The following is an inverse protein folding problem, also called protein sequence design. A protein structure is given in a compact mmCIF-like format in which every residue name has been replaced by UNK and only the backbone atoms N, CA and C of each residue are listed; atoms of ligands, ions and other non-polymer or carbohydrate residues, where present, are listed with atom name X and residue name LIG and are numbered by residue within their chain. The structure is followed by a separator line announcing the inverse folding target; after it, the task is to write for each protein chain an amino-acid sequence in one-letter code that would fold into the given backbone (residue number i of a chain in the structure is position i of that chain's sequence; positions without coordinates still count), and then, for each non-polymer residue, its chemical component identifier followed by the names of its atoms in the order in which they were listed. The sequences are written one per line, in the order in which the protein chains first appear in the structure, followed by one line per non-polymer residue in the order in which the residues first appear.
data_IF_411203399689
#
_entry.id   IF_411203399689
#
_cell.length_a   1.000
_cell.length_b   1.000
_cell.length_c   1.000
_cell.angle_alpha   90.00
_cell.angle_beta   90.00
_cell.angle_gamma   90.00
#
_symmetry.space_group_name_H-M   'P 1'
#
loop_
_entity.id
_entity.type
_entity.pdbx_description
1 polymer ?
#
# COMPACT_ATOMS: atom_id res chain seq x y z
N UNK A 1 -13.82 6.95 35.03
CA UNK A 1 -13.67 5.73 35.59
C UNK A 1 -14.01 4.82 33.94
N UNK A 2 -14.42 4.97 32.51
CA UNK A 2 -14.91 4.39 31.69
C UNK A 2 -13.38 4.17 31.84
N UNK A 3 -11.54 4.58 31.97
CA UNK A 3 -10.85 3.92 31.36
C UNK A 3 -10.22 2.62 32.29
N UNK A 4 -10.74 2.84 33.57
CA UNK A 4 -10.23 1.67 34.79
C UNK A 4 -10.87 0.34 34.42
N UNK A 5 -12.23 -0.07 33.43
CA UNK A 5 -12.00 -1.07 32.84
C UNK A 5 -11.13 -1.81 31.57
N UNK A 6 -9.83 -1.01 31.04
CA UNK A 6 -9.16 -1.73 30.21
C UNK A 6 -7.58 -1.85 31.53
N UNK A 7 -7.22 -2.86 30.93
CA UNK A 7 -5.82 -3.32 31.24
C UNK A 7 -4.80 -2.52 30.49
N UNK A 8 -4.52 -0.90 31.60
CA UNK A 8 -3.74 -0.29 31.03
C UNK A 8 -2.20 -0.65 31.29
N UNK A 9 -1.16 -0.97 30.64
CA UNK A 9 0.33 -1.72 31.29
C UNK A 9 1.06 -0.51 30.25
N UNK A 10 2.31 -0.93 31.02
CA UNK A 10 3.50 -0.32 29.67
C UNK A 10 4.05 -0.80 29.59
N UNK A 11 3.82 -0.69 27.98
CA UNK A 11 3.70 -1.57 26.87
C UNK A 11 5.41 -1.88 26.49
N UNK A 12 5.99 -1.37 26.70
CA UNK A 12 7.86 -1.66 26.64
C UNK A 12 8.35 -2.64 27.25
N UNK A 13 7.84 -2.86 28.72
CA UNK A 13 8.26 -3.62 29.46
C UNK A 13 7.09 -5.32 29.09
N UNK A 14 5.87 -5.17 29.01
CA UNK A 14 4.97 -6.30 28.57
C UNK A 14 5.23 -6.87 27.01
N UNK A 15 5.56 -6.06 26.38
CA UNK A 15 5.86 -6.50 24.98
C UNK A 15 7.16 -7.19 24.72
N UNK A 16 8.26 -6.71 25.61
CA UNK A 16 9.83 -7.40 25.96
C UNK A 16 9.74 -8.49 26.68
N UNK A 17 8.77 -8.53 27.69
CA UNK A 17 8.28 -9.50 28.78
C UNK A 17 8.25 -10.78 27.83
N UNK A 18 6.92 -10.49 26.83
CA UNK A 18 6.02 -11.73 25.75
C UNK A 18 7.48 -12.39 25.09
N UNK A 19 8.02 -11.19 24.29
CA UNK A 19 9.38 -11.81 22.89
C UNK A 19 10.42 -12.39 24.07
N UNK A 20 10.50 -12.34 25.20
CA UNK A 20 11.74 -13.14 25.92
C UNK A 20 10.72 -14.45 26.21
N UNK A 21 9.73 -14.79 26.46
CA UNK A 21 8.89 -15.90 26.78
C UNK A 21 8.84 -16.78 25.48
N UNK A 22 9.31 -15.98 24.65
CA UNK A 22 9.00 -17.04 23.05
C UNK A 22 7.74 -16.74 22.42
N UNK A 23 7.02 -15.59 22.70
CA UNK A 23 5.28 -15.41 22.51
C UNK A 23 5.62 -14.51 21.17
N UNK A 24 4.77 -15.21 20.11
CA UNK A 24 4.83 -14.32 18.91
C UNK A 24 3.51 -13.41 19.08
N UNK A 25 4.36 -12.41 18.21
CA UNK A 25 3.66 -11.00 18.20
C UNK A 25 3.07 -10.63 17.08
N UNK A 26 1.73 -9.78 16.43
CA UNK A 26 1.76 -9.33 15.81
C UNK A 26 1.47 -7.62 15.76
N UNK A 27 2.18 -7.13 14.93
CA UNK A 27 2.29 -5.29 14.97
C UNK A 27 1.80 -5.05 13.68
N UNK A 28 0.28 -4.40 14.00
CA UNK A 28 -0.89 -3.71 13.08
C UNK A 28 -0.28 -2.64 12.66
N UNK A 29 0.36 -1.68 11.89
CA UNK A 29 0.52 -0.32 11.55
C UNK A 29 -0.78 -0.25 11.19
N UNK A 30 -1.07 1.37 10.94
CA UNK A 30 -2.17 2.15 10.20
C UNK A 30 -1.53 3.29 8.88
N UNK A 31 -2.75 3.54 8.36
CA UNK A 31 -1.98 4.61 7.16
C UNK A 31 -1.42 3.60 6.04
N UNK A 32 -0.35 4.20 5.93
CA UNK A 32 0.34 3.41 4.61
C UNK A 32 1.81 4.46 4.56
N UNK A 33 2.93 3.67 3.67
CA UNK A 33 4.41 4.38 3.84
C UNK A 33 4.32 5.62 3.25
N UNK A 34 3.26 5.82 2.37
CA UNK A 34 3.15 7.34 1.86
C UNK A 34 2.84 8.59 2.83
N UNK A 35 2.58 8.04 3.68
CA UNK A 35 1.48 9.24 4.85
C UNK A 35 2.61 9.20 5.94
N UNK A 36 4.08 8.73 5.67
CA UNK A 36 5.00 8.49 7.09
C UNK A 36 5.36 10.30 7.08
N UNK A 37 5.59 10.27 8.29
CA UNK A 37 5.89 11.81 8.54
C UNK A 37 7.07 12.10 7.94
N UNK A 38 8.43 11.80 8.01
CA UNK A 38 9.40 11.74 7.58
C UNK A 38 9.88 11.19 5.99
N UNK A 39 9.13 9.84 5.46
CA UNK A 39 9.56 9.50 4.41
C UNK A 39 8.07 9.44 3.63
N UNK A 40 7.22 9.71 3.74
CA UNK A 40 6.07 10.23 3.06
C UNK A 40 5.94 10.98 1.97
N UNK A 41 4.87 11.42 1.07
CA UNK A 41 4.60 12.80 0.54
C UNK A 41 4.55 13.91 1.16
N UNK A 42 5.56 14.24 2.12
CA UNK A 42 5.24 15.58 2.24
C UNK A 42 5.05 16.89 1.88
N UNK A 43 4.19 17.72 2.25
CA UNK A 43 3.45 18.15 3.26
C UNK A 43 1.87 17.08 3.63
N UNK A 44 1.87 16.05 2.53
CA UNK A 44 0.69 15.10 2.81
C UNK A 44 0.75 14.39 3.32
N UNK A 45 1.34 14.44 4.89
CA UNK A 45 1.28 13.21 5.12
C UNK A 45 0.77 13.52 6.65
N UNK A 46 1.19 11.90 7.38
CA UNK A 46 -0.11 12.02 8.93
C UNK A 46 1.35 12.58 9.73
N UNK A 47 0.50 12.52 10.95
CA UNK A 47 1.63 13.38 12.18
C UNK A 47 2.72 12.17 12.62
N UNK A 48 2.70 10.96 12.48
CA UNK A 48 3.17 9.90 12.74
C UNK A 48 4.08 9.05 12.09
N UNK A 49 5.09 8.25 12.47
CA UNK A 49 6.11 7.43 11.36
C UNK A 49 4.89 5.77 11.08
N UNK A 50 4.22 5.57 9.96
CA UNK A 50 3.83 4.86 9.30
C UNK A 50 4.79 3.77 9.17
N UNK A 51 5.68 4.03 8.99
CA UNK A 51 6.88 2.64 8.42
C UNK A 51 6.94 1.62 9.41
N UNK A 52 8.09 0.42 9.09
CA UNK A 52 7.77 -0.51 9.99
C UNK A 52 8.76 -0.21 11.25
N UNK A 53 9.38 0.96 11.50
CA UNK A 53 10.10 1.35 12.48
C UNK A 53 9.58 2.09 13.35
N UNK A 54 8.41 2.70 12.67
CA UNK A 54 7.13 2.98 13.90
C UNK A 54 6.76 1.90 14.90
N UNK A 55 6.92 0.89 14.68
CA UNK A 55 6.45 -0.58 15.68
C UNK A 55 7.41 -0.37 16.79
N UNK A 56 8.52 -0.06 15.85
CA UNK A 56 9.94 -0.03 17.22
C UNK A 56 9.19 0.93 18.29
N UNK A 57 9.32 2.07 17.50
CA UNK A 57 9.13 3.10 18.67
C UNK A 57 7.46 3.41 19.28
N UNK A 58 6.62 2.49 18.87
CA UNK A 58 5.17 2.51 19.30
C UNK A 58 4.93 1.40 20.53
N UNK A 59 6.08 0.61 20.00
CA UNK A 59 5.78 -0.70 21.16
C UNK A 59 6.77 -0.73 22.18
N UNK A 60 8.15 -0.16 22.00
CA UNK A 60 9.24 0.33 22.70
C UNK A 60 10.05 -1.30 22.30
N UNK A 61 9.79 -1.93 21.77
CA UNK A 61 11.23 -2.87 21.12
C UNK A 61 12.32 -2.53 20.21
N UNK A 62 13.77 -3.15 20.53
CA UNK A 62 14.99 -3.16 19.51
C UNK A 62 14.49 -3.62 18.42
N UNK A 63 14.94 -2.83 17.39
CA UNK A 63 14.68 -3.34 15.47
C UNK A 63 15.40 -4.58 15.86
N UNK A 64 16.31 -4.89 16.14
CA UNK A 64 16.70 -6.39 15.62
C UNK A 64 15.45 -7.49 15.97
N UNK A 65 14.31 -7.55 17.11
CA UNK A 65 13.56 -7.81 17.05
C UNK A 65 12.14 -8.11 15.99
N UNK A 66 12.36 -7.23 15.18
CA UNK A 66 11.03 -7.42 13.88
C UNK A 66 11.91 -8.74 13.34
N UNK A 67 10.85 -9.67 13.14
CA UNK A 67 11.09 -10.60 12.21
C UNK A 67 10.31 -10.61 10.80
N UNK A 68 9.77 -10.87 9.86
CA UNK A 68 8.70 -10.82 8.81
C UNK A 68 7.98 -9.74 9.35
N UNK A 69 8.01 -8.80 7.67
CA UNK A 69 7.01 -8.21 7.51
C UNK A 69 6.25 -8.15 6.62
N UNK A 70 5.08 -7.58 6.64
CA UNK A 70 3.50 -8.04 5.52
C UNK A 70 3.70 -6.87 4.93
N UNK A 71 3.78 -6.42 3.66
CA UNK A 71 3.49 -5.26 2.79
C UNK A 71 1.74 -5.54 1.92
N UNK A 72 0.70 -4.98 2.74
CA UNK A 72 -0.33 -5.30 2.18
C UNK A 72 -0.73 -4.24 1.39
N UNK A 73 -0.95 -4.25 -0.43
CA UNK A 73 -1.12 -3.56 -1.10
C UNK A 73 -2.34 -4.06 -2.51
N UNK A 74 -2.60 -3.04 -2.71
CA UNK A 74 -3.64 -3.23 -3.94
C UNK A 74 -2.87 -3.19 -4.94
N UNK A 75 -4.04 -4.04 -6.12
CA UNK A 75 -3.65 -4.20 -7.19
C UNK A 75 -3.92 -2.95 -7.87
N UNK A 76 -4.50 -2.22 -7.32
CA UNK A 76 -4.33 -0.50 -7.63
C UNK A 76 -4.16 0.58 -6.82
N UNK A 77 -3.72 1.75 -6.91
CA UNK A 77 -3.54 2.89 -5.99
C UNK A 77 -5.34 3.68 -5.79
N UNK A 78 -4.71 3.97 -4.59
CA UNK A 78 -6.05 4.95 -4.18
C UNK A 78 -5.36 6.21 -2.70
N UNK A 79 -6.10 7.28 -3.12
CA UNK A 79 -5.17 8.06 -2.58
C UNK A 79 -6.56 8.89 -1.61
N UNK A 80 -6.90 9.43 -0.30
CA UNK A 80 -7.70 10.29 0.06
C UNK A 80 -7.04 11.77 0.67
N UNK A 81 -7.72 12.80 -0.13
CA UNK A 81 -7.35 13.81 0.22
C UNK A 81 -6.84 13.98 -0.80
N UNK A 82 -5.67 15.12 -0.46
CA UNK A 82 -5.12 16.19 -1.40
C UNK A 82 -3.51 15.31 -1.79
N UNK A 83 -2.29 16.28 -2.05
CA UNK A 83 -1.22 15.85 -2.62
C UNK A 83 -1.32 14.53 -3.95
N UNK A 84 0.29 14.88 -4.18
CA UNK A 84 0.69 14.23 -5.55
C UNK A 84 0.30 12.46 -5.43
N UNK A 85 -0.51 12.19 -6.80
CA UNK A 85 -0.96 10.78 -7.22
C UNK A 85 -0.73 10.82 -8.09
N UNK A 86 1.14 10.19 -8.77
CA UNK A 86 1.01 10.11 -10.59
C UNK A 86 0.47 9.44 -11.07
N UNK A 87 -0.04 8.02 -10.61
CA UNK A 87 -0.90 7.37 -11.62
C UNK A 87 -2.21 7.01 -11.40
N UNK A 88 -2.93 8.55 -10.95
CA UNK A 88 -4.51 8.62 -10.68
C UNK A 88 -4.76 9.39 -11.74
N UNK A 89 -6.25 8.79 -12.01
CA UNK A 89 -7.34 8.44 -13.01
C UNK A 89 -8.33 9.75 -12.87
N UNK A 90 -8.65 10.07 -13.87
CA UNK A 90 -9.65 11.59 -14.22
C UNK A 90 -10.79 11.24 -15.01
N UNK A 91 -10.69 9.42 -15.87
CA UNK A 91 -11.46 9.12 -16.65
C UNK A 91 -12.27 7.82 -15.54
N UNK A 92 -13.47 7.38 -17.21
CA UNK A 92 -14.18 6.37 -16.69
C UNK A 92 -13.41 5.32 -16.11
N UNK A 93 -12.09 5.21 -16.45
CA UNK A 93 -11.55 3.86 -15.51
C UNK A 93 -11.09 4.11 -14.65
N UNK A 94 -10.93 5.16 -13.66
CA UNK A 94 -10.67 5.91 -12.22
C UNK A 94 -12.10 5.56 -11.42
N UNK A 95 -13.07 6.21 -12.06
CA UNK A 95 -14.56 6.05 -11.56
C UNK A 95 -15.09 4.43 -11.08
N UNK A 96 -14.72 4.02 -12.42
CA UNK A 96 -14.93 2.04 -12.33
C UNK A 96 -14.12 1.56 -11.28
N UNK A 97 -13.03 1.73 -10.94
CA UNK A 97 -12.23 1.16 -9.76
C UNK A 97 -12.49 1.97 -8.76
N UNK A 98 -13.26 3.29 -8.59
CA UNK A 98 -13.85 3.64 -7.02
C UNK A 98 -14.97 2.56 -6.84
N UNK A 99 -15.82 2.33 -8.10
CA UNK A 99 -17.45 2.15 -7.65
C UNK A 99 -17.19 0.39 -7.57
N UNK A 100 -16.46 0.00 -8.71
CA UNK A 100 -16.22 -1.59 -8.15
C UNK A 100 -15.44 -1.85 -7.25
N UNK A 101 -14.52 -1.32 -6.98
CA UNK A 101 -13.76 -1.47 -5.73
C UNK A 101 -14.95 -1.08 -4.43
N UNK A 102 -15.72 -0.38 -3.98
CA UNK A 102 -16.06 0.38 -3.17
C UNK A 102 -15.15 1.57 -2.40
N UNK A 103 -14.52 1.83 -3.36
CA UNK A 103 -13.53 3.03 -2.81
C UNK A 103 -13.79 4.53 -2.09
N UNK A 104 -14.55 4.70 -0.85
CA UNK A 104 -15.22 5.07 -0.47
C UNK A 104 -14.86 5.71 1.07
N UNK A 105 -14.70 6.43 1.82
CA UNK A 105 -14.34 6.81 3.48
C UNK A 105 -15.82 6.21 3.95
N UNK A 106 -14.71 5.30 4.98
CA UNK A 106 -16.07 4.12 5.77
C UNK A 106 -16.90 5.24 6.50
N UNK A 107 -16.53 6.11 7.02
CA UNK A 107 -17.33 7.55 8.19
C UNK A 107 -18.01 8.47 7.19
N UNK A 108 -17.26 8.95 6.33
CA UNK A 108 -17.66 10.04 5.50
C UNK A 108 -18.08 10.00 4.36
N UNK A 109 -18.48 8.61 3.88
CA UNK A 109 -18.76 7.77 2.29
C UNK A 109 -17.82 9.17 1.46
N UNK A 110 -16.92 9.76 1.69
CA UNK A 110 -15.95 10.54 0.81
C UNK A 110 -15.27 9.84 -0.68
N UNK A 111 -15.48 10.31 -1.64
CA UNK A 111 -14.81 9.49 -2.66
C UNK A 111 -12.98 9.47 -2.61
N UNK A 112 -12.44 8.23 -3.14
CA UNK A 112 -10.99 8.08 -2.78
C UNK A 112 -10.58 7.89 -3.92
N UNK A 113 -9.80 9.01 -3.94
CA UNK A 113 -8.77 9.13 -5.81
C UNK A 113 -8.56 7.40 -6.13
N UNK A 114 -8.81 7.68 -7.37
CA UNK A 114 -8.08 6.07 -7.70
C UNK A 114 -7.04 5.94 -9.19
N UNK A 115 -6.12 4.89 -8.93
CA UNK A 115 -5.16 5.05 -9.88
C UNK A 115 -4.96 3.55 -10.34
N UNK A 116 -4.01 3.58 -11.56
CA UNK A 116 -3.15 2.24 -11.74
C UNK A 116 -2.39 1.91 -10.81
N UNK A 117 -1.71 0.55 -10.84
CA UNK A 117 -0.25 0.60 -9.68
C UNK A 117 0.93 1.19 -10.09
N UNK A 118 1.31 1.66 -9.10
CA UNK A 118 2.50 2.31 -8.92
C UNK A 118 3.82 1.85 -8.35
N UNK A 119 4.28 0.80 -9.09
CA UNK A 119 5.24 -0.18 -8.83
C UNK A 119 6.78 0.73 -8.68
N UNK A 120 6.86 2.36 -9.11
CA UNK A 120 7.80 3.30 -8.28
C UNK A 120 7.35 3.63 -6.84
N UNK A 121 6.24 3.63 -6.52
CA UNK A 121 5.73 3.89 -4.92
C UNK A 121 5.89 2.60 -4.53
N UNK A 122 5.77 1.48 -4.81
CA UNK A 122 5.72 0.35 -4.31
C UNK A 122 7.04 -0.25 -4.15
N UNK A 123 8.04 -0.32 -4.57
CA UNK A 123 9.37 -0.29 -4.44
C UNK A 123 9.99 0.62 -3.38
N UNK A 124 9.91 1.22 -3.51
CA UNK A 124 10.27 2.21 -2.44
C UNK A 124 9.75 2.14 -1.15
N UNK A 125 8.14 1.76 -1.35
CA UNK A 125 7.74 0.96 0.40
C UNK A 125 8.49 -0.46 0.71
N UNK A 126 8.74 -0.88 0.12
CA UNK A 126 9.02 -2.47 0.14
C UNK A 126 10.60 -1.84 0.74
N UNK A 127 11.29 -1.41 0.31
CA UNK A 127 12.56 -0.41 0.53
C UNK A 127 12.95 -0.05 1.94
N UNK A 128 11.72 0.84 2.08
CA UNK A 128 11.76 1.62 3.40
C UNK A 128 11.60 0.83 4.58
N UNK A 129 10.31 -0.41 4.55
CA UNK A 129 10.15 -1.25 5.45
C UNK A 129 10.44 -2.70 5.46
N UNK A 130 11.39 -2.84 4.64
CA UNK A 130 12.10 -3.94 4.64
C UNK A 130 10.71 -5.41 4.74
N UNK A 131 10.21 -4.96 3.56
CA UNK A 131 9.01 -5.76 3.68
C UNK A 131 9.68 -7.15 2.82
N UNK A 132 9.21 -8.48 3.46
CA UNK A 132 9.29 -9.88 3.45
C UNK A 132 8.76 -10.50 2.76
N UNK A 133 7.85 -10.16 2.45
CA UNK A 133 6.37 -10.84 2.03
C UNK A 133 5.28 -9.36 1.50
N UNK A 134 4.63 -9.77 0.54
CA UNK A 134 3.51 -9.31 0.27
C UNK A 134 2.27 -9.90 -0.47
N UNK A 135 1.66 -9.19 0.19
CA UNK A 135 -0.19 -9.84 -0.02
C UNK A 135 -0.94 -8.96 -0.45
N UNK A 136 -1.30 -9.12 -2.30
CA UNK A 136 -2.00 -8.17 -3.08
C UNK A 136 -3.58 -8.22 -2.86
N UNK A 137 -4.21 -7.25 -2.83
CA UNK A 137 -5.46 -7.33 -2.15
C UNK A 137 -6.05 -6.86 -3.81
N UNK A 138 -7.60 -6.51 -3.25
CA UNK A 138 -8.43 -6.11 -4.66
C UNK A 138 -8.35 -6.29 -5.72
N UNK A 139 -7.54 -7.45 -6.42
CA UNK A 139 -7.48 -7.68 -7.71
C UNK A 139 -8.52 -8.05 -9.08
N UNK A 140 -9.07 -8.49 -8.02
CA UNK A 140 -11.01 -8.76 -8.42
C UNK A 140 -12.06 -7.98 -8.85
N UNK A 141 -11.35 -6.93 -8.61
CA UNK A 141 -11.94 -5.35 -8.90
C UNK A 141 -11.77 -5.07 -10.25
N UNK A 142 -10.52 -5.63 -11.13
CA UNK A 142 -10.04 -5.45 -12.49
C UNK A 142 -10.65 -6.21 -13.29
N UNK A 143 -11.47 -7.34 -12.60
CA UNK A 143 -11.55 -8.76 -13.56
C UNK A 143 -12.45 -7.88 -15.34
N UNK A 144 -13.28 -7.32 -15.52
CA UNK A 144 -13.43 -7.12 -16.60
C UNK A 144 -13.12 -6.10 -17.39
N UNK A 145 -11.77 -5.54 -16.65
CA UNK A 145 -10.88 -4.76 -17.64
C UNK A 145 -10.26 -5.38 -18.81
N UNK A 146 -10.19 -4.42 -20.38
CA UNK A 146 -9.66 -4.91 -21.10
C UNK A 146 -7.91 -4.76 -21.00
N UNK A 147 -7.32 -3.53 -20.51
CA UNK A 147 -6.49 -3.91 -20.28
C UNK A 147 -6.01 -3.24 -18.76
N UNK A 148 -5.07 -3.19 -18.12
CA UNK A 148 -4.16 -2.79 -17.00
C UNK A 148 -2.97 -2.53 -16.73
N UNK A 149 -2.85 -1.34 -16.32
CA UNK A 149 -1.50 -0.67 -16.62
C UNK A 149 -0.71 -0.96 -15.35
N UNK A 150 0.37 -0.58 -15.32
CA UNK A 150 1.22 -0.35 -13.91
C UNK A 150 2.41 0.38 -14.11
N UNK A 151 2.39 1.60 -13.66
CA UNK A 151 4.06 2.52 -13.54
C UNK A 151 4.66 1.75 -13.19
N UNK A 152 6.05 1.57 -14.03
CA UNK A 152 7.45 0.99 -13.63
C UNK A 152 8.53 1.80 -13.70
N UNK A 153 8.00 3.15 -14.51
CA UNK A 153 9.57 4.18 -14.33
C UNK A 153 8.56 5.82 -14.22
N UNK A 154 9.08 6.74 -13.84
CA UNK A 154 8.76 8.18 -13.85
C UNK A 154 9.52 8.69 -14.80
N UNK A 155 8.94 9.88 -15.61
CA UNK A 155 9.63 10.28 -16.79
C UNK A 155 9.80 12.00 -15.74
N UNK A 156 10.89 12.49 -15.79
CA UNK A 156 10.74 13.65 -14.57
C UNK A 156 12.04 14.86 -15.87
N UNK A 157 11.33 16.18 -16.16
CA UNK A 157 12.11 16.79 -17.22
C UNK A 157 12.88 15.67 -18.25
N UNK A 158 11.93 15.28 -18.70
CA UNK A 158 12.74 14.71 -20.07
C UNK A 158 14.10 12.77 -19.35
N UNK A 159 13.56 12.83 -18.55
CA UNK A 159 14.51 11.71 -18.08
C UNK A 159 13.93 10.53 -17.03
N UNK A 160 13.88 9.13 -17.45
CA UNK A 160 13.62 8.12 -17.19
C UNK A 160 13.63 7.83 -15.33
N UNK A 161 13.31 7.30 -14.94
CA UNK A 161 13.86 6.88 -13.34
C UNK A 161 12.58 6.31 -12.80
N UNK A 162 13.50 5.52 -12.40
CA UNK A 162 12.90 4.18 -11.09
C UNK A 162 12.71 4.17 -9.86
N UNK A 163 13.24 5.78 -9.26
CA UNK A 163 13.35 6.40 -8.19
C UNK A 163 12.33 6.97 -7.77
N UNK A 164 11.52 6.94 -6.46
CA UNK A 164 11.13 7.29 -5.98
C UNK A 164 11.09 8.60 -5.56
N UNK A 165 11.08 9.98 -6.53
CA UNK A 165 11.36 11.27 -5.90
C UNK A 165 11.72 12.34 -4.84
N UNK A 166 11.69 12.55 -3.74
CA UNK A 166 11.84 13.57 -2.77
C UNK A 166 10.36 14.44 -3.27
N UNK A 167 10.71 15.14 -3.91
CA UNK A 167 9.93 16.46 -4.64
C UNK A 167 8.99 15.54 -6.01
N UNK A 168 7.66 15.56 -5.83
CA UNK A 168 6.80 15.01 -7.05
C UNK A 168 5.95 16.61 -7.26
N UNK A 169 6.49 16.47 -8.49
CA UNK A 169 6.03 18.23 -9.29
C UNK A 169 5.10 17.75 -10.36
N UNK A 170 4.52 18.66 -10.98
CA UNK A 170 3.51 18.28 -11.72
C UNK A 170 4.12 17.80 -13.12
N UNK A 171 5.50 18.38 -13.34
CA UNK A 171 6.17 17.67 -14.68
C UNK A 171 6.08 16.23 -14.74
N UNK A 172 6.46 15.30 -13.85
CA UNK A 172 6.48 13.98 -13.46
C UNK A 172 4.58 13.24 -13.65
N UNK A 173 5.61 12.41 -14.32
CA UNK A 173 4.71 11.56 -15.60
C UNK A 173 4.75 10.27 -15.11
N UNK A 174 4.17 9.36 -15.51
CA UNK A 174 4.36 7.86 -14.84
C UNK A 174 4.59 7.35 -16.44
N UNK A 175 5.40 6.25 -16.38
CA UNK A 175 5.45 5.66 -17.82
C UNK A 175 5.08 4.17 -17.43
N UNK A 176 3.84 3.59 -18.46
CA UNK A 176 3.19 2.99 -18.09
C UNK A 176 3.85 1.31 -18.65
N UNK A 177 3.51 -0.16 -18.02
CA UNK A 177 3.72 -0.98 -19.00
C UNK A 177 2.32 -1.67 -18.70
N UNK A 178 1.94 -2.13 -20.39
CA UNK A 178 0.89 -2.46 -20.47
C UNK A 178 0.52 -3.81 -20.47
N UNK A 179 -0.76 -4.46 -19.64
CA UNK A 179 -1.06 -5.84 -19.58
C UNK A 179 -2.47 -6.74 -19.78
N UNK A 180 -3.11 -7.28 -20.76
CA UNK A 180 -3.79 -7.63 -20.91
C UNK A 180 -4.75 -8.35 -20.12
N UNK A 181 -6.18 -7.58 -19.74
CA UNK A 181 -7.08 -7.87 -18.39
C UNK A 181 -7.60 -9.51 -18.69
N UNK A 182 -7.70 -10.02 -17.31
CA UNK A 182 -7.91 -11.27 -17.47
C UNK A 182 -9.25 -11.92 -18.09
N UNK A 183 -10.50 -11.07 -17.69
CA UNK A 183 -11.96 -11.03 -18.22
C UNK A 183 -12.54 -12.22 -17.36
N UNK A 184 -12.19 -12.26 -16.12
CA UNK A 184 -12.95 -13.63 -15.20
C UNK A 184 -13.00 -13.17 -14.06
N UNK A 185 -13.88 -14.06 -13.70
CA UNK A 185 -14.08 -13.87 -11.97
C UNK A 185 -12.73 -14.75 -10.98
N UNK A 186 -12.00 -13.79 -10.50
CA UNK A 186 -10.94 -14.32 -10.10
C UNK A 186 -11.34 -15.21 -8.65
N UNK A 187 -12.11 -14.84 -7.91
CA UNK A 187 -13.02 -15.48 -6.55
C UNK A 187 -13.30 -16.94 -6.97
N UNK A 188 -13.26 -16.94 -8.32
CA UNK A 188 -13.86 -18.31 -8.86
C UNK A 188 -12.46 -19.62 -8.86
N UNK A 189 -11.62 -19.26 -8.10
CA UNK A 189 -9.96 -19.87 -8.53
C UNK A 189 -9.50 -20.06 -7.00
N UNK A 190 -9.12 -21.30 -6.50
CA UNK A 190 -8.08 -21.55 -5.02
C UNK A 190 -7.11 -21.84 -5.03
N UNK A 191 -6.64 -21.86 -6.41
CA UNK A 191 -5.06 -22.66 -6.42
C UNK A 191 -4.47 -21.64 -7.44
N UNK A 192 -2.85 -21.65 -7.19
CA UNK A 192 -2.55 -20.50 -8.20
C UNK A 192 -2.09 -20.83 -9.44
N UNK A 193 -2.36 -22.09 -9.60
CA UNK A 193 -2.16 -22.84 -11.06
C UNK A 193 -3.26 -22.42 -11.78
N UNK A 194 -4.35 -22.69 -11.80
CA UNK A 194 -5.71 -22.46 -11.87
C UNK A 194 -5.95 -20.95 -12.53
N UNK A 195 -5.31 -19.63 -12.10
CA UNK A 195 -5.36 -18.59 -12.21
C UNK A 195 -5.63 -18.27 -13.49
N UNK A 196 -5.96 -17.73 -14.43
CA UNK A 196 -5.39 -17.30 -16.46
C UNK A 196 -4.17 -16.59 -16.13
N UNK A 197 -3.76 -16.94 -17.65
CA UNK A 197 -1.99 -16.45 -17.66
C UNK A 197 -1.88 -15.25 -17.92
N UNK A 198 -3.34 -14.51 -18.32
CA UNK A 198 -2.93 -12.71 -18.23
C UNK A 198 -2.75 -12.04 -16.66
N UNK A 199 -3.61 -12.92 -15.29
CA UNK A 199 -2.99 -12.64 -13.91
C UNK A 199 -2.20 -12.92 -13.41
N UNK A 200 -1.75 -14.30 -13.87
CA UNK A 200 -0.42 -14.63 -13.57
C UNK A 200 0.86 -13.78 -14.22
N UNK A 201 0.92 -12.98 -15.39
CA UNK A 201 1.80 -11.94 -16.27
C UNK A 201 1.82 -10.78 -15.24
N UNK A 202 0.28 -10.52 -14.58
CA UNK A 202 0.44 -8.85 -14.04
C UNK A 202 1.06 -9.34 -12.69
N UNK A 203 0.94 -10.45 -12.09
CA UNK A 203 1.23 -10.87 -10.18
C UNK A 203 3.02 -10.80 -10.59
N UNK A 204 3.47 -11.63 -11.78
CA UNK A 204 5.19 -11.91 -11.67
C UNK A 204 5.45 -10.61 -12.75
#
# INVERSE_FOLDING_TARGET
EYLRRFNIIDSEYFVNECLAADKSILAEGAQGTLLDVDFGSYPFVTSSNTVCAGACIGLGIAPNRIGEVYGIFKAYCTRVGSGPFPTELFDQTGARLRDIGHEYGAVTGRERRCGWLDMVALRYSIMINGVTQLIMMKSDVMNDFETVKVATEYEVGGERTAHFPYEIGDDLKPVYREFPGWKCDLRAFTRYEDFPAEFKAYVE
#
